data_IF_522974405261
#
_entry.id   IF_522974405261
#
_cell.length_a   1.000
_cell.length_b   1.000
_cell.length_c   1.000
_cell.angle_alpha   90.00
_cell.angle_beta   90.00
_cell.angle_gamma   90.00
#
_symmetry.space_group_name_H-M   'P 1'
#
loop_
_entity.id
_entity.type
_entity.pdbx_description
1 polymer ?
#
# COMPACT_ATOMS: atom_id res chain seq x y z
N UNK A 1 52.93 55.42 -30.66
CA UNK A 1 52.04 55.38 -29.61
C UNK A 1 51.38 54.27 -29.31
N UNK A 2 51.74 53.77 -28.62
CA UNK A 2 51.80 52.11 -28.61
C UNK A 2 50.54 52.05 -27.37
N UNK A 3 49.23 51.39 -27.87
CA UNK A 3 48.40 50.87 -26.89
C UNK A 3 48.04 49.59 -26.01
N UNK A 4 47.89 49.54 -24.84
CA UNK A 4 48.00 48.55 -24.39
C UNK A 4 46.25 47.95 -24.40
N UNK A 5 46.93 46.89 -23.95
CA UNK A 5 45.06 46.56 -24.27
C UNK A 5 44.56 46.15 -22.62
N UNK A 6 43.58 46.00 -22.49
CA UNK A 6 42.96 46.48 -20.80
C UNK A 6 42.57 45.22 -20.10
N UNK A 7 43.44 45.76 -18.91
CA UNK A 7 43.01 44.25 -17.92
C UNK A 7 41.89 43.73 -17.35
N UNK A 8 41.46 42.63 -18.42
CA UNK A 8 40.27 41.99 -17.91
C UNK A 8 40.23 41.47 -16.41
N UNK A 9 39.47 42.14 -15.56
CA UNK A 9 39.25 41.81 -14.13
C UNK A 9 39.36 40.32 -13.41
N UNK A 10 40.03 39.05 -13.31
CA UNK A 10 39.94 37.97 -13.04
C UNK A 10 39.64 37.63 -11.99
N UNK A 11 38.88 38.79 -11.41
CA UNK A 11 37.29 38.61 -9.81
C UNK A 11 36.12 38.09 -10.62
N UNK A 12 36.07 38.06 -11.67
CA UNK A 12 34.83 37.89 -12.43
C UNK A 12 34.84 36.36 -12.79
N UNK A 13 35.66 35.62 -13.00
CA UNK A 13 35.48 34.29 -13.61
C UNK A 13 35.40 32.99 -12.31
N UNK A 14 35.82 33.65 -10.54
CA UNK A 14 35.43 32.78 -9.72
C UNK A 14 34.29 32.73 -9.14
N UNK A 15 33.19 33.41 -9.90
CA UNK A 15 32.22 33.22 -9.09
C UNK A 15 31.20 32.47 -10.30
N UNK A 16 31.14 32.18 -11.47
CA UNK A 16 30.88 31.22 -12.48
C UNK A 16 31.15 30.26 -12.56
N UNK A 17 31.85 29.63 -11.39
CA UNK A 17 32.70 27.99 -11.64
C UNK A 17 32.15 27.24 -10.09
N UNK A 18 31.75 27.94 -9.40
CA UNK A 18 31.01 27.42 -7.78
C UNK A 18 29.73 27.02 -8.65
N UNK A 19 28.66 27.25 -8.99
CA UNK A 19 27.65 26.60 -9.02
C UNK A 19 27.15 25.22 -10.39
N UNK A 20 28.65 24.63 -10.98
CA UNK A 20 28.00 23.35 -11.53
C UNK A 20 28.63 21.89 -10.60
N UNK A 21 28.82 22.52 -8.82
CA UNK A 21 28.78 21.73 -8.43
C UNK A 21 27.34 21.39 -7.43
N UNK A 22 26.45 21.21 -8.32
CA UNK A 22 25.21 20.61 -7.83
C UNK A 22 25.72 18.99 -8.23
N UNK A 23 25.98 18.29 -6.61
CA UNK A 23 26.19 17.30 -6.44
C UNK A 23 24.52 16.79 -7.10
N UNK A 24 24.50 15.96 -8.30
CA UNK A 24 23.41 15.22 -8.78
C UNK A 24 22.98 14.44 -7.46
N UNK A 25 21.84 14.78 -6.74
CA UNK A 25 21.23 13.88 -5.73
C UNK A 25 20.71 12.93 -6.47
N UNK A 26 21.09 11.30 -6.35
CA UNK A 26 20.83 10.06 -6.98
C UNK A 26 19.67 10.06 -5.46
N UNK A 27 18.51 9.99 -5.97
CA UNK A 27 17.64 9.26 -5.50
C UNK A 27 17.28 7.86 -5.79
N UNK A 28 18.24 7.15 -4.82
CA UNK A 28 18.61 6.07 -5.20
C UNK A 28 17.11 4.85 -4.39
N UNK A 29 16.36 5.77 -3.73
CA UNK A 29 15.48 4.86 -3.23
C UNK A 29 14.28 5.66 -3.40
N UNK A 30 13.03 4.93 -3.90
CA UNK A 30 11.69 5.28 -4.58
C UNK A 30 10.49 4.01 -3.63
N UNK A 31 9.53 4.67 -4.16
CA UNK A 31 8.17 3.64 -4.79
C UNK A 31 7.65 3.60 -5.89
N UNK A 32 8.69 2.73 -6.65
CA UNK A 32 7.99 3.02 -7.90
C UNK A 32 6.68 2.16 -8.51
N UNK A 33 6.17 2.95 -9.46
CA UNK A 33 4.90 1.56 -9.56
C UNK A 33 5.35 0.66 -10.76
N UNK A 34 4.54 -0.32 -10.78
CA UNK A 34 4.82 -1.54 -11.47
C UNK A 34 4.94 -1.33 -13.01
N UNK A 35 5.10 -0.31 -13.86
CA UNK A 35 5.29 0.28 -15.53
C UNK A 35 6.75 0.57 -15.29
N UNK A 36 7.14 1.20 -14.14
CA UNK A 36 8.53 1.70 -14.09
C UNK A 36 9.90 1.22 -13.52
N UNK A 37 9.28 -0.61 -13.52
CA UNK A 37 10.34 -1.17 -13.01
C UNK A 37 10.58 -1.68 -14.35
N UNK A 38 10.04 -1.45 -15.43
CA UNK A 38 10.72 -2.20 -17.11
C UNK A 38 11.33 -0.52 -17.28
N UNK A 39 11.42 1.01 -16.78
CA UNK A 39 12.16 1.34 -17.11
C UNK A 39 13.66 1.83 -16.21
N UNK A 40 13.57 0.89 -14.78
CA UNK A 40 15.03 0.72 -14.67
C UNK A 40 15.94 0.15 -15.21
N UNK A 41 16.91 0.44 -15.01
CA UNK A 41 18.44 0.10 -15.70
C UNK A 41 18.50 -1.84 -15.53
N UNK A 42 18.26 -2.19 -16.39
CA UNK A 42 18.49 -3.95 -15.91
C UNK A 42 20.27 -4.48 -15.48
N UNK A 43 21.07 -3.67 -16.13
CA UNK A 43 22.15 -3.94 -15.40
C UNK A 43 22.23 -3.20 -14.42
N UNK A 44 21.97 -2.37 -13.19
CA UNK A 44 21.69 -2.10 -12.25
C UNK A 44 20.82 -2.91 -11.12
N UNK A 45 19.73 -3.55 -12.05
CA UNK A 45 18.88 -4.31 -11.10
C UNK A 45 19.49 -5.92 -10.66
N UNK A 46 20.38 -6.20 -12.10
CA UNK A 46 21.04 -7.18 -11.59
C UNK A 46 22.19 -7.12 -10.47
N UNK A 47 22.72 -6.06 -10.55
CA UNK A 47 24.04 -5.84 -9.53
C UNK A 47 23.58 -5.69 -8.20
N UNK A 48 21.79 -5.14 -8.12
CA UNK A 48 21.50 -5.05 -6.93
C UNK A 48 21.19 -7.12 -6.38
N UNK A 49 20.93 -7.68 -7.48
CA UNK A 49 20.79 -9.21 -7.20
C UNK A 49 19.61 -9.20 -7.57
N UNK A 50 18.94 -9.47 -8.23
CA UNK A 50 17.58 -9.07 -9.36
C UNK A 50 17.78 -10.20 -10.26
N UNK A 51 17.88 -11.49 -10.36
CA UNK A 51 17.68 -12.96 -10.99
C UNK A 51 16.50 -12.47 -12.13
N UNK A 52 15.41 -12.16 -11.97
CA UNK A 52 14.52 -11.90 -13.03
C UNK A 52 14.29 -10.94 -13.98
N UNK A 53 13.40 -11.32 -14.93
CA UNK A 53 13.53 -10.35 -15.99
C UNK A 53 12.53 -9.39 -15.38
N UNK A 54 12.29 -8.21 -15.89
CA UNK A 54 11.37 -7.43 -15.35
C UNK A 54 9.91 -7.58 -16.21
N UNK A 55 9.53 -7.78 -16.97
CA UNK A 55 8.51 -8.55 -17.64
C UNK A 55 7.95 -9.83 -16.50
N UNK A 56 8.90 -10.25 -16.11
CA UNK A 56 8.49 -11.96 -15.35
C UNK A 56 8.08 -11.08 -13.86
N UNK A 57 8.76 -9.82 -14.00
CA UNK A 57 7.73 -9.57 -12.33
C UNK A 57 6.38 -9.08 -12.79
N UNK A 58 6.55 -8.15 -13.63
CA UNK A 58 5.33 -7.65 -14.36
C UNK A 58 4.80 -7.03 -15.58
N UNK A 59 4.08 -7.95 -16.34
CA UNK A 59 3.82 -7.56 -17.46
C UNK A 59 2.37 -6.63 -18.34
N UNK A 60 2.60 -5.60 -18.17
CA UNK A 60 1.65 -4.51 -18.15
C UNK A 60 0.70 -4.79 -19.34
N UNK A 61 0.75 -5.35 -20.02
CA UNK A 61 -0.03 -5.41 -21.33
C UNK A 61 -1.05 -6.62 -21.03
N UNK A 62 -0.75 -7.32 -20.80
CA UNK A 62 -1.67 -8.85 -19.94
C UNK A 62 -1.82 -8.78 -18.91
N UNK A 63 -1.03 -7.83 -17.74
CA UNK A 63 -2.01 -7.50 -16.10
C UNK A 63 -1.28 -9.04 -15.25
N UNK A 64 -0.08 -10.14 -15.65
CA UNK A 64 0.49 -10.98 -15.34
C UNK A 64 2.20 -10.83 -14.36
N UNK A 65 2.32 -11.92 -13.99
CA UNK A 65 3.67 -11.88 -13.44
C UNK A 65 3.41 -11.92 -11.87
N UNK A 66 4.14 -11.81 -11.16
CA UNK A 66 4.75 -12.16 -9.54
C UNK A 66 3.73 -10.72 -9.33
N UNK A 67 3.83 -9.59 -9.73
CA UNK A 67 3.25 -8.73 -8.86
C UNK A 67 1.46 -8.79 -8.85
N UNK A 68 1.25 -9.73 -9.84
CA UNK A 68 -0.22 -10.04 -10.35
C UNK A 68 -0.45 -10.93 -8.56
N UNK A 69 0.11 -11.51 -7.87
CA UNK A 69 -0.18 -12.08 -6.38
C UNK A 69 -0.35 -11.35 -5.25
N UNK A 70 0.26 -9.44 -5.26
CA UNK A 70 -0.02 -8.63 -4.61
C UNK A 70 -1.16 -8.28 -4.79
N UNK A 71 -1.98 -7.78 -3.00
CA UNK A 71 -3.45 -7.43 -3.17
C UNK A 71 -3.42 -6.49 -1.88
N UNK A 72 -4.34 -5.27 -2.46
CA UNK A 72 -4.65 -4.31 -1.22
C UNK A 72 -5.86 -5.28 0.22
N UNK A 73 -5.42 -5.02 1.11
CA UNK A 73 -6.77 -5.30 2.39
C UNK A 73 -6.57 -4.35 3.28
N UNK A 74 -8.02 -3.24 2.88
CA UNK A 74 -8.69 -2.36 3.80
C UNK A 74 -7.13 -1.55 4.29
N UNK A 75 -6.59 -1.00 3.30
CA UNK A 75 -5.49 -0.23 3.84
C UNK A 75 -3.85 -0.85 4.18
N UNK A 76 -4.06 -2.53 4.36
CA UNK A 76 -3.09 -3.18 3.99
C UNK A 76 -2.39 -3.73 2.76
N UNK A 77 -1.23 -4.33 2.58
CA UNK A 77 -0.69 -5.19 1.33
C UNK A 77 -0.95 -6.80 2.10
N UNK A 78 -1.14 -7.49 1.44
CA UNK A 78 -0.93 -9.13 1.61
C UNK A 78 -0.43 -9.36 0.07
N UNK A 79 -0.20 -11.07 0.14
CA UNK A 79 0.00 -11.99 -1.14
C UNK A 79 -0.78 -13.33 -1.39
N UNK A 80 -0.78 -13.70 -1.92
CA UNK A 80 -1.60 -14.90 -2.56
C UNK A 80 -0.39 -16.19 -2.55
N UNK A 81 -0.61 -16.83 -1.54
CA UNK A 81 0.67 -17.81 -1.53
C UNK A 81 0.03 -18.94 -1.87
N UNK A 82 -1.04 -19.51 -2.19
CA UNK A 82 -1.64 -20.62 -3.05
C UNK A 82 -2.47 -20.73 -3.89
N UNK A 83 -2.80 -21.69 -4.16
CA UNK A 83 -3.67 -21.78 -6.13
C UNK A 83 -5.10 -21.75 -5.42
N UNK A 84 -5.59 -22.05 -4.41
CA UNK A 84 -7.19 -21.56 -3.26
C UNK A 84 -6.86 -20.25 -2.89
N UNK A 85 -6.53 -19.59 -3.04
CA UNK A 85 -6.71 -17.99 -2.55
C UNK A 85 -6.02 -17.85 -1.16
N UNK A 86 -5.56 -18.71 -0.77
CA UNK A 86 -4.94 -18.24 0.58
C UNK A 86 -3.74 -17.11 0.68
N UNK A 87 -4.27 -16.01 1.58
CA UNK A 87 -3.59 -14.53 1.32
C UNK A 87 -3.07 -13.96 2.58
N UNK A 88 -1.28 -14.14 2.86
CA UNK A 88 -0.42 -14.13 3.83
C UNK A 88 -0.95 -12.14 4.28
N UNK A 89 -0.73 -12.20 5.10
CA UNK A 89 -0.80 -10.75 5.32
C UNK A 89 -0.02 -10.51 7.14
N UNK A 90 -0.49 -8.93 7.68
CA UNK A 90 0.26 -8.79 8.83
C UNK A 90 -1.01 -9.35 9.95
N UNK A 91 -0.51 -9.49 11.40
CA UNK A 91 -1.76 -10.03 12.03
C UNK A 91 -2.76 -8.36 12.35
N UNK A 92 -1.37 -7.45 12.69
CA UNK A 92 -2.80 -6.18 12.87
C UNK A 92 -3.07 -5.75 11.78
N UNK A 93 -2.97 -6.39 10.47
CA UNK A 93 -3.94 -5.61 9.07
C UNK A 93 -5.57 -6.95 9.40
N UNK A 94 -5.33 -8.08 9.90
CA UNK A 94 -6.32 -9.12 9.84
C UNK A 94 -7.65 -8.53 11.62
N UNK A 95 -6.66 -7.79 12.33
CA UNK A 95 -6.85 -7.89 13.82
C UNK A 95 -8.34 -7.33 13.63
N UNK A 96 -9.22 -6.30 12.98
CA UNK A 96 -10.33 -6.41 12.65
C UNK A 96 -11.34 -7.64 12.75
N UNK A 97 -10.68 -8.57 12.06
CA UNK A 97 -11.62 -9.88 12.06
C UNK A 97 -11.29 -10.56 12.88
N UNK A 98 -10.25 -10.72 13.56
CA UNK A 98 -10.29 -11.43 15.12
C UNK A 98 -10.83 -10.44 15.49
N UNK A 99 -11.02 -9.59 16.21
CA UNK A 99 -11.76 -8.90 16.90
C UNK A 99 -13.45 -8.87 16.00
N UNK A 100 -13.71 -8.83 15.54
CA UNK A 100 -14.80 -9.01 14.95
C UNK A 100 -15.66 -11.09 15.22
N UNK A 101 -14.74 -11.53 15.59
CA UNK A 101 -15.40 -12.85 16.00
C UNK A 101 -14.29 -13.65 17.39
N UNK A 102 -14.34 -12.31 18.23
CA UNK A 102 -13.85 -12.41 19.80
C UNK A 102 -14.81 -11.78 20.51
N UNK A 103 -15.08 -13.07 21.76
CA UNK A 103 -15.77 -12.30 23.05
C UNK A 103 -15.23 -13.05 24.06
N UNK A 104 -15.91 -13.01 24.97
CA UNK A 104 -15.48 -13.01 26.61
C UNK A 104 -14.93 -14.20 27.18
N UNK A 105 -16.24 -15.42 25.97
CA UNK A 105 -16.19 -16.84 25.88
C UNK A 105 -15.60 -17.40 25.01
N UNK A 106 -14.98 -16.62 23.85
CA UNK A 106 -14.08 -16.77 22.65
C UNK A 106 -12.91 -15.73 22.19
N UNK A 107 -12.04 -15.41 23.17
CA UNK A 107 -11.21 -14.32 23.20
C UNK A 107 -9.55 -14.84 21.90
N UNK A 108 -10.24 -15.13 20.18
CA UNK A 108 -9.39 -14.77 19.71
C UNK A 108 -8.30 -13.74 19.54
N UNK A 109 -8.30 -12.74 20.24
CA UNK A 109 -7.46 -11.46 19.69
C UNK A 109 -6.02 -12.13 21.49
N UNK A 110 -6.58 -12.58 22.79
CA UNK A 110 -5.94 -13.53 23.60
C UNK A 110 -5.14 -14.89 23.19
N UNK A 111 -6.14 -15.65 22.51
CA UNK A 111 -6.06 -16.95 22.20
C UNK A 111 -5.23 -17.43 20.67
N UNK A 112 -5.78 -16.38 20.05
CA UNK A 112 -5.26 -16.63 18.54
C UNK A 112 -6.56 -17.47 17.53
N UNK A 113 -6.48 -17.96 16.91
CA UNK A 113 -7.05 -18.49 16.18
C UNK A 113 -6.60 -20.22 14.56
N UNK A 114 -7.05 -20.80 14.86
CA UNK A 114 -6.81 -21.72 13.56
C UNK A 114 -7.89 -22.68 12.99
N UNK A 115 -8.85 -22.33 11.63
CA UNK A 115 -9.50 -23.49 11.31
C UNK A 115 -9.05 -24.30 11.11
N UNK A 116 -9.38 -25.93 11.49
CA UNK A 116 -9.50 -27.40 11.20
C UNK A 116 -9.74 -27.45 9.24
N UNK A 117 -10.71 -26.93 9.25
CA UNK A 117 -11.12 -27.34 7.64
C UNK A 117 -11.31 -25.95 7.36
N UNK A 118 -11.99 -25.95 5.94
CA UNK A 118 -12.55 -24.99 5.47
C UNK A 118 -13.53 -24.59 5.53
N UNK A 119 -14.74 -25.25 6.02
CA UNK A 119 -15.79 -24.73 6.71
C UNK A 119 -15.98 -24.36 7.83
N UNK A 120 -14.97 -24.26 8.72
CA UNK A 120 -14.91 -23.23 9.97
C UNK A 120 -14.17 -21.96 10.05
N UNK A 121 -13.74 -21.58 8.81
CA UNK A 121 -12.92 -20.73 8.25
C UNK A 121 -13.60 -19.28 8.66
N UNK A 122 -13.34 -18.42 8.94
CA UNK A 122 -14.80 -17.27 9.78
C UNK A 122 -14.65 -16.49 8.77
N UNK A 123 -16.11 -15.97 8.19
CA UNK A 123 -16.35 -15.23 7.37
C UNK A 123 -16.06 -13.41 7.95
N UNK A 124 -15.71 -12.74 7.40
CA UNK A 124 -15.45 -10.98 7.41
C UNK A 124 -16.76 -10.56 7.23
N UNK A 125 -17.42 -9.66 7.38
CA UNK A 125 -18.21 -8.69 6.87
C UNK A 125 -18.06 -7.85 6.16
N UNK A 126 -17.18 -7.35 6.01
CA UNK A 126 -16.67 -5.74 5.94
C UNK A 126 -15.15 -6.14 4.91
N UNK A 127 -14.39 -6.82 5.39
CA UNK A 127 -13.13 -6.87 5.19
C UNK A 127 -13.17 -7.63 3.30
N UNK A 128 -12.73 -6.76 2.70
CA UNK A 128 -12.51 -7.17 0.69
C UNK A 128 -10.71 -7.03 0.63
N UNK A 129 -10.44 -8.41 -0.25
CA UNK A 129 -9.44 -8.42 -0.94
C UNK A 129 -9.39 -7.86 -2.26
N UNK A 130 -8.61 -6.82 -2.55
CA UNK A 130 -8.64 -6.15 -4.22
C UNK A 130 -7.20 -6.10 -4.80
N UNK A 131 -8.07 -7.55 -6.20
CA UNK A 131 -6.69 -7.71 -6.94
C UNK A 131 -6.68 -6.80 -8.07
N UNK A 132 -5.59 -6.15 -8.09
CA UNK A 132 -5.26 -5.70 -8.89
C UNK A 132 -5.32 -6.09 -10.62
N UNK A 133 -5.85 -5.40 -11.26
CA UNK A 133 -6.31 -5.58 -12.91
C UNK A 133 -5.52 -5.22 -14.07
N UNK A 134 -5.41 -3.71 -13.85
CA UNK A 134 -4.90 -2.76 -14.88
C UNK A 134 -4.73 -1.57 -14.24
N UNK A 135 -3.69 -0.85 -14.67
CA UNK A 135 -3.32 0.37 -15.20
C UNK A 135 -3.01 0.94 -15.99
N UNK A 136 -4.05 2.21 -16.39
CA UNK A 136 -3.91 3.22 -17.52
C UNK A 136 -3.62 4.48 -16.86
N UNK A 137 -2.63 5.06 -18.30
CA UNK A 137 -2.35 6.41 -18.08
C UNK A 137 -3.68 7.09 -18.30
N UNK A 138 -4.46 7.96 -18.05
CA UNK A 138 -5.23 8.72 -17.85
C UNK A 138 -5.02 10.51 -17.67
N UNK A 139 -3.72 10.87 -18.38
CA UNK A 139 -3.15 12.15 -17.79
C UNK A 139 -3.83 13.30 -18.64
N UNK A 140 -3.72 12.93 -20.00
CA UNK A 140 -3.71 13.66 -21.17
C UNK A 140 -5.44 13.66 -21.05
N UNK A 141 -6.53 12.68 -20.56
CA UNK A 141 -8.09 12.85 -20.69
C UNK A 141 -8.19 13.43 -19.72
N UNK A 142 -7.85 13.48 -18.42
CA UNK A 142 -8.05 14.41 -17.44
C UNK A 142 -7.72 16.08 -17.31
N UNK A 143 -6.77 16.11 -17.81
CA UNK A 143 -5.76 17.59 -18.40
C UNK A 143 -6.53 18.24 -19.02
N UNK A 144 -7.28 17.27 -20.73
CA UNK A 144 -7.92 17.97 -21.58
C UNK A 144 -9.23 18.50 -21.48
N UNK A 145 -9.84 17.95 -19.95
CA UNK A 145 -11.31 18.45 -19.49
C UNK A 145 -11.17 20.01 -18.66
N UNK A 146 -9.87 20.17 -18.54
CA UNK A 146 -9.77 21.34 -17.76
C UNK A 146 -10.19 22.70 -19.01
N UNK A 147 -11.16 23.11 -18.87
CA UNK A 147 -11.05 24.88 -19.52
C UNK A 147 -10.32 25.49 -19.78
N UNK A 148 -9.76 25.81 -21.07
CA UNK A 148 -8.74 26.90 -21.12
C UNK A 148 -9.27 28.77 -20.34
N UNK A 149 -8.60 28.91 -18.93
CA UNK A 149 -8.63 29.81 -18.38
C UNK A 149 -9.19 30.00 -17.28
N UNK A 150 -9.64 28.37 -16.64
CA UNK A 150 -10.46 27.78 -16.02
C UNK A 150 -9.48 29.04 -14.52
N UNK A 151 -10.25 29.38 -13.28
CA UNK A 151 -9.87 29.02 -12.15
C UNK A 151 -9.74 28.41 -11.16
N UNK A 152 -9.02 27.98 -10.12
CA UNK A 152 -8.55 27.14 -9.43
C UNK A 152 -9.65 25.90 -9.11
N UNK A 153 -10.49 26.90 -8.58
CA UNK A 153 -12.12 25.65 -8.49
C UNK A 153 -12.83 25.08 -9.92
N UNK A 154 -12.98 26.04 -10.68
CA UNK A 154 -13.19 25.52 -12.19
C UNK A 154 -12.12 24.02 -12.52
N UNK A 155 -10.99 24.59 -12.29
CA UNK A 155 -10.04 23.60 -12.66
C UNK A 155 -10.17 22.24 -11.86
N UNK A 156 -10.15 22.24 -10.44
CA UNK A 156 -10.51 21.02 -9.41
C UNK A 156 -11.90 20.22 -10.08
N UNK A 157 -12.83 21.26 -9.83
CA UNK A 157 -14.33 20.63 -10.36
C UNK A 157 -13.90 19.63 -11.69
N UNK A 158 -13.47 20.32 -12.83
CA UNK A 158 -13.58 19.71 -14.32
C UNK A 158 -12.41 18.45 -14.01
N UNK A 159 -11.64 18.14 -13.07
CA UNK A 159 -10.63 17.04 -12.82
C UNK A 159 -11.18 16.10 -12.22
N UNK A 160 -12.10 16.69 -10.93
CA UNK A 160 -13.12 15.85 -10.19
C UNK A 160 -14.07 14.64 -11.07
N UNK A 161 -14.91 15.55 -12.15
CA UNK A 161 -15.70 15.53 -12.97
C UNK A 161 -15.87 14.12 -13.90
N UNK A 162 -14.02 14.71 -14.78
CA UNK A 162 -13.72 13.49 -15.35
C UNK A 162 -12.79 12.42 -14.50
N UNK A 163 -12.58 12.38 -13.35
CA UNK A 163 -11.88 11.03 -13.19
C UNK A 163 -13.00 10.53 -12.49
N UNK A 164 -14.58 10.98 -12.09
CA UNK A 164 -15.46 10.28 -12.00
C UNK A 164 -16.47 9.54 -13.06
N UNK A 165 -16.15 10.37 -14.44
CA UNK A 165 -16.54 9.61 -15.96
C UNK A 165 -16.01 8.64 -15.70
N UNK A 166 -14.42 9.01 -16.19
CA UNK A 166 -13.40 7.76 -16.51
C UNK A 166 -13.54 6.71 -15.54
N UNK A 167 -14.24 6.92 -13.95
CA UNK A 167 -14.43 5.31 -13.06
C UNK A 167 -15.59 4.93 -13.56
N UNK A 168 -16.62 5.29 -13.94
CA UNK A 168 -17.84 5.26 -13.90
C UNK A 168 -17.79 4.33 -15.43
N UNK A 169 -16.86 4.83 -16.27
CA UNK A 169 -16.73 3.94 -17.85
C UNK A 169 -16.54 2.68 -17.35
N UNK A 170 -15.27 2.78 -16.79
CA UNK A 170 -14.31 1.37 -16.07
C UNK A 170 -15.42 0.72 -15.34
N UNK A 171 -15.78 1.19 -14.66
CA UNK A 171 -16.68 0.12 -13.70
C UNK A 171 -17.52 -0.64 -14.53
N UNK A 172 -18.90 0.32 -15.09
CA UNK A 172 -19.30 -0.16 -16.41
C UNK A 172 -20.71 -1.03 -15.35
N UNK A 173 -21.24 -2.32 -16.04
CA UNK A 173 -22.46 -3.29 -15.56
C UNK A 173 -21.43 -4.47 -15.07
N UNK A 174 -20.41 -4.03 -14.53
CA UNK A 174 -19.38 -5.02 -13.85
C UNK A 174 -19.20 -4.73 -12.46
N UNK A 175 -20.05 -5.68 -11.42
CA UNK A 175 -19.89 -5.38 -9.76
C UNK A 175 -19.26 -5.49 -9.24
N UNK A 176 -18.23 -6.69 -9.99
CA UNK A 176 -16.91 -6.70 -8.99
C UNK A 176 -15.89 -6.12 -9.54
N UNK A 177 -15.65 -4.97 -9.97
CA UNK A 177 -14.71 -4.23 -10.39
C UNK A 177 -14.90 -2.66 -10.13
N UNK A 178 -13.97 -2.23 -9.39
CA UNK A 178 -13.87 -1.21 -8.89
C UNK A 178 -12.36 -0.37 -9.52
N UNK A 179 -13.06 1.15 -9.70
CA UNK A 179 -11.71 1.40 -10.34
C UNK A 179 -11.42 3.14 -9.73
N UNK A 180 -10.92 3.32 -9.86
CA UNK A 180 -9.76 4.49 -9.27
C UNK A 180 -8.83 5.04 -9.97
N UNK A 181 -9.07 6.24 -10.34
CA UNK A 181 -8.00 7.54 -10.96
C UNK A 181 -7.33 8.26 -9.81
N UNK A 182 -6.20 7.55 -9.47
CA UNK A 182 -4.95 7.56 -8.67
C UNK A 182 -4.55 8.99 -8.82
N UNK A 183 -3.70 9.77 -8.55
CA UNK A 183 -3.22 11.00 -8.91
C UNK A 183 -1.80 11.63 -8.29
N UNK A 184 -0.60 11.17 -9.13
CA UNK A 184 1.05 10.70 -9.25
C UNK A 184 1.39 12.27 -8.97
N UNK A 185 2.33 12.28 -7.90
CA UNK A 185 3.13 13.97 -8.06
C UNK A 185 2.60 15.07 -8.00
N UNK A 186 1.41 15.42 -7.33
CA UNK A 186 0.67 16.12 -7.31
C UNK A 186 -0.22 16.72 -8.14
N UNK A 187 -0.62 15.85 -8.91
CA UNK A 187 -1.68 16.24 -10.26
C UNK A 187 -0.71 16.20 -11.27
N UNK A 188 0.86 16.06 -11.48
CA UNK A 188 1.59 15.87 -13.02
C UNK A 188 1.05 14.35 -13.52
N UNK A 189 0.36 13.43 -13.35
CA UNK A 189 -0.16 12.35 -13.36
C UNK A 189 -0.79 11.80 -13.23
N UNK A 190 -2.29 11.22 -13.68
CA UNK A 190 -3.59 10.62 -13.37
C UNK A 190 -3.68 9.15 -13.73
N UNK A 191 -3.52 8.05 -12.98
CA UNK A 191 -3.75 6.64 -13.75
C UNK A 191 -5.01 5.80 -13.17
N UNK A 192 -6.19 5.62 -13.71
CA UNK A 192 -6.80 4.15 -13.78
C UNK A 192 -6.36 3.56 -13.74
N UNK A 193 -6.90 3.26 -12.81
CA UNK A 193 -6.40 1.61 -11.39
C UNK A 193 -7.60 0.98 -11.91
N UNK A 194 -8.25 -0.65 -12.28
CA UNK A 194 -9.11 -1.12 -12.30
C UNK A 194 -8.58 -2.52 -11.19
N UNK A 195 -9.83 -2.50 -10.41
CA UNK A 195 -9.53 -3.50 -9.09
C UNK A 195 -10.50 -4.74 -9.07
N UNK A 196 -10.24 -5.53 -8.84
CA UNK A 196 -11.32 -7.00 -8.96
C UNK A 196 -11.68 -6.88 -7.07
N UNK A 197 -12.79 -6.49 -7.04
CA UNK A 197 -13.09 -6.69 -5.47
C UNK A 197 -13.03 -8.61 -5.11
N UNK A 198 -12.72 -8.91 -3.68
CA UNK A 198 -13.74 -10.36 -2.97
C UNK A 198 -14.08 -10.13 -1.96
N UNK A 199 -15.34 -10.30 -2.30
CA UNK A 199 -16.16 -9.98 -1.05
C UNK A 199 -16.27 -10.86 -0.06
N UNK A 200 -15.85 -11.71 -0.05
CA UNK A 200 -16.67 -13.50 0.59
C UNK A 200 -14.36 -13.80 1.15
N UNK A 201 -14.32 -13.14 2.84
CA UNK A 201 -12.78 -12.92 2.91
C UNK A 201 -12.87 -13.60 4.19
N UNK A 202 -12.06 -14.75 4.23
CA UNK A 202 -12.40 -15.51 5.81
C UNK A 202 -10.92 -15.95 6.29
N UNK A 203 -11.33 -15.52 7.82
CA UNK A 203 -9.90 -16.13 8.95
C UNK A 203 -9.69 -17.17 8.71
N UNK A 204 -8.61 -17.56 8.39
CA UNK A 204 -8.22 -19.13 8.08
C UNK A 204 -7.24 -19.30 9.50
N UNK A 205 -5.86 -17.92 9.96
CA UNK A 205 -4.62 -18.11 10.72
C UNK A 205 -4.89 -16.77 11.72
N UNK A 206 -4.46 -17.07 12.94
CA UNK A 206 -4.22 -15.31 13.26
C UNK A 206 -3.32 -15.96 14.37
N UNK A 207 -2.30 -15.39 15.00
CA UNK A 207 -1.51 -16.26 16.22
C UNK A 207 -2.53 -15.18 17.62
N UNK A 208 -1.68 -15.76 18.75
CA UNK A 208 -2.32 -15.19 19.74
C UNK A 208 -1.26 -13.79 19.47
N UNK A 209 -2.05 -13.00 20.28
CA UNK A 209 -1.72 -10.95 20.29
C UNK A 209 -0.14 -11.27 21.23
N UNK A 210 -0.12 -12.21 22.09
CA UNK A 210 1.48 -11.89 22.92
C UNK A 210 2.53 -12.54 21.61
N UNK A 211 2.41 -12.91 20.19
CA UNK A 211 3.15 -13.34 19.69
C UNK A 211 2.88 -12.15 18.30
N UNK A 212 1.47 -12.25 17.65
CA UNK A 212 1.60 -11.18 16.47
C UNK A 212 1.51 -9.53 16.77
N UNK A 213 2.02 -9.37 18.01
CA UNK A 213 1.78 -8.02 18.52
C UNK A 213 2.81 -8.07 19.73
N UNK A 214 3.74 -9.17 19.71
CA UNK A 214 4.86 -9.05 21.03
C UNK A 214 5.61 -7.87 20.84
N UNK A 215 5.65 -7.47 22.12
CA UNK A 215 6.25 -6.05 22.63
C UNK A 215 5.06 -4.81 22.54
N UNK A 216 4.34 -4.63 22.27
CA UNK A 216 3.11 -4.12 22.13
C UNK A 216 3.47 -2.95 21.87
N UNK A 217 2.93 -1.72 22.20
CA UNK A 217 3.31 -0.26 21.53
C UNK A 217 4.82 0.06 22.08
N UNK A 218 5.47 -0.79 22.73
CA UNK A 218 6.33 -0.56 23.78
C UNK A 218 7.79 -0.49 22.50
N UNK A 219 7.46 -1.91 21.75
CA UNK A 219 8.22 -2.18 20.61
C UNK A 219 7.92 -1.73 19.51
N UNK A 220 6.41 -1.35 18.99
CA UNK A 220 6.20 -0.26 17.69
C UNK A 220 7.29 0.49 17.39
N UNK A 221 7.23 0.21 16.20
CA UNK A 221 7.95 1.52 15.35
C UNK A 221 9.98 1.06 15.37
N UNK A 222 10.00 0.11 16.84
CA UNK A 222 11.26 -0.01 16.61
C UNK A 222 12.06 -1.40 16.18
N UNK A 223 13.47 -1.18 15.90
CA UNK A 223 14.39 -2.21 15.89
C UNK A 223 15.32 -2.27 17.10
N UNK A 224 16.04 -3.55 17.01
CA UNK A 224 15.53 -5.16 17.25
C UNK A 224 14.21 -5.23 17.08
N UNK A 225 13.49 -6.27 16.72
CA UNK A 225 12.13 -6.06 16.66
C UNK A 225 12.25 -7.97 16.72
N UNK A 226 11.28 -8.73 17.48
CA UNK A 226 10.59 -10.37 17.43
C UNK A 226 9.61 -10.16 17.20
N UNK A 227 8.44 -9.82 16.74
CA UNK A 227 7.20 -9.72 16.62
C UNK A 227 6.95 -10.51 15.47
N UNK A 228 6.06 -11.80 15.52
CA UNK A 228 5.62 -12.68 14.70
C UNK A 228 4.12 -12.29 13.91
N UNK A 229 4.32 -11.00 13.28
CA UNK A 229 3.01 -9.88 12.71
C UNK A 229 2.64 -10.81 11.48
N UNK A 230 2.48 -11.75 12.06
CA UNK A 230 1.54 -12.84 10.50
C UNK A 230 0.09 -13.45 10.77
N UNK A 231 -0.79 -13.51 9.53
CA UNK A 231 -1.58 -13.98 9.42
C UNK A 231 -2.26 -14.66 8.36
N UNK A 232 -3.24 -15.26 8.24
CA UNK A 232 -3.98 -15.80 6.92
C UNK A 232 -5.52 -15.09 6.90
N UNK A 233 -5.75 -15.18 5.63
CA UNK A 233 -7.03 -15.03 5.36
C UNK A 233 -7.76 -16.18 3.88
N UNK A 234 -8.08 -16.05 3.50
CA UNK A 234 -9.17 -17.29 1.99
C UNK A 234 -9.82 -16.39 1.95
N UNK A 235 -9.56 -15.83 0.49
CA UNK A 235 -10.75 -15.46 -0.30
C UNK A 235 -11.45 -16.50 -1.35
N UNK A 236 -12.94 -16.03 -1.17
CA UNK A 236 -13.96 -16.97 -2.06
C UNK A 236 -14.51 -16.53 -2.86
N UNK A 237 -15.30 -16.38 -3.95
CA UNK A 237 -16.24 -16.72 -4.86
C UNK A 237 -17.37 -17.63 -4.95
N UNK A 238 -18.62 -16.95 -5.70
CA UNK A 238 -19.42 -17.90 -6.09
C UNK A 238 -18.99 -18.71 -6.98
N UNK A 239 -19.42 -20.21 -7.35
CA UNK A 239 -19.09 -21.12 -8.13
C UNK A 239 -19.08 -21.07 -9.19
N UNK A 240 -19.79 -19.82 -9.82
CA UNK A 240 -19.31 -19.13 -11.40
C UNK A 240 -18.15 -18.54 -11.22
N UNK A 241 -17.25 -17.80 -10.19
CA UNK A 241 -16.36 -17.77 -10.31
C UNK A 241 -16.78 -15.43 -9.92
N UNK A 242 -17.74 -15.10 -9.99
CA UNK A 242 -18.20 -14.02 -9.99
C UNK A 242 -17.80 -13.66 -8.25
N UNK A 243 -17.60 -12.03 -8.02
CA UNK A 243 -17.85 -12.03 -6.45
C UNK A 243 -18.76 -11.67 -5.76
N UNK A 244 -19.25 -12.54 -4.38
CA UNK A 244 -20.04 -11.86 -3.50
C UNK A 244 -19.52 -12.24 -2.35
N UNK A 245 -20.54 -11.88 -1.21
CA UNK A 245 -20.24 -11.64 -0.01
C UNK A 245 -20.72 -13.28 0.88
N UNK A 246 -20.64 -13.57 1.44
CA UNK A 246 -20.09 -14.89 2.18
C UNK A 246 -21.49 -15.65 2.35
N UNK A 247 -21.25 -16.96 1.33
CA UNK A 247 -22.03 -18.06 1.24
C UNK A 247 -21.64 -19.09 2.08
N UNK A 248 -22.55 -20.49 2.01
CA UNK A 248 -21.89 -21.28 2.33
C UNK A 248 -21.45 -22.36 0.90
N UNK A 249 -21.84 -22.27 -0.18
CA UNK A 249 -21.86 -22.55 -1.30
C UNK A 249 -20.58 -21.89 -2.51
N UNK A 250 -20.07 -21.04 -1.64
CA UNK A 250 -18.80 -20.09 -2.06
C UNK A 250 -17.34 -21.00 -2.29
N UNK A 251 -17.18 -21.10 -3.21
CA UNK A 251 -15.34 -21.97 -3.40
C UNK A 251 -14.11 -20.63 -3.51
N UNK A 252 -12.98 -21.69 -3.36
CA UNK A 252 -11.67 -20.84 -2.59
C UNK A 252 -11.77 -20.24 -3.94
N UNK A 253 -11.23 -18.98 -4.34
CA UNK A 253 -11.03 -17.84 -5.32
C UNK A 253 -9.14 -19.01 -5.44
N UNK A 254 -9.54 -18.58 -7.24
CA UNK A 254 -8.11 -19.48 -7.81
C UNK A 254 -7.61 -18.10 -8.69
N UNK A 255 -6.40 -17.91 -8.07
CA UNK A 255 -5.83 -16.58 -8.46
C UNK A 255 -5.05 -16.51 -9.96
N UNK A 256 -4.75 -16.10 -10.57
CA UNK A 256 -3.62 -16.25 -11.85
C UNK A 256 -2.29 -16.28 -11.72
N UNK A 257 -1.66 -16.15 -10.19
CA UNK A 257 -0.62 -16.14 -9.76
C UNK A 257 -0.52 -16.12 -8.04
N UNK A 258 0.38 -16.77 -7.71
CA UNK A 258 0.89 -16.54 -6.37
C UNK A 258 2.01 -16.91 -5.84
N UNK A 259 2.65 -16.18 -4.19
CA UNK A 259 4.10 -16.53 -4.35
C UNK A 259 4.33 -17.72 -3.36
N UNK A 260 5.61 -18.56 -4.10
CA UNK A 260 5.93 -19.51 -3.41
C UNK A 260 6.89 -19.53 -2.17
N UNK A 261 6.43 -19.65 -0.57
CA UNK A 261 7.39 -19.70 0.00
C UNK A 261 8.99 -20.36 -0.10
N UNK A 262 9.66 -19.33 0.47
CA UNK A 262 11.07 -20.11 -0.26
C UNK A 262 11.37 -20.84 1.35
N UNK A 263 12.08 -22.13 0.84
CA UNK A 263 12.12 -23.22 2.41
C UNK A 263 13.50 -22.67 2.95
N UNK A 264 14.21 -21.46 2.37
CA UNK A 264 15.65 -21.18 2.96
C UNK A 264 15.45 -19.96 3.31
N UNK A 265 16.27 -19.64 4.39
CA UNK A 265 16.31 -18.65 5.07
C UNK A 265 17.20 -17.39 4.35
N UNK A 266 16.73 -16.01 4.91
CA UNK A 266 17.58 -14.93 4.38
C UNK A 266 18.57 -14.61 4.37
N UNK A 267 20.11 -13.97 3.97
CA UNK A 267 21.25 -14.02 4.68
C UNK A 267 21.46 -11.94 4.60
N UNK A 268 22.51 -11.37 5.32
CA UNK A 268 22.62 -10.23 5.24
C UNK A 268 23.48 -9.95 3.43
N UNK A 269 22.82 -8.79 2.65
CA UNK A 269 23.43 -8.74 1.19
C UNK A 269 22.40 -9.40 0.63
N UNK A 270 21.26 -10.47 1.19
CA UNK A 270 20.25 -10.71 -0.23
C UNK A 270 19.44 -9.62 -0.62
N UNK A 271 19.28 -9.31 -2.09
CA UNK A 271 18.09 -8.62 -2.56
C UNK A 271 16.82 -8.72 -2.45
N UNK A 272 16.40 -8.04 -1.45
CA UNK A 272 14.55 -7.87 -1.05
C UNK A 272 13.36 -6.45 -2.00
N UNK A 273 13.29 -7.50 -2.78
CA UNK A 273 12.07 -6.91 -3.66
C UNK A 273 10.71 -6.49 -2.22
N UNK A 274 9.80 -5.50 -2.62
CA UNK A 274 8.67 -5.01 -1.50
C UNK A 274 7.45 -4.87 -2.03
N UNK A 275 6.73 -5.50 -2.73
CA UNK A 275 5.59 -5.10 -3.54
C UNK A 275 4.47 -5.04 -2.29
N UNK A 276 3.74 -4.15 -2.88
CA UNK A 276 2.53 -3.30 -1.76
C UNK A 276 2.09 -1.95 -2.42
N UNK A 277 1.14 -2.07 -1.43
CA UNK A 277 0.17 -0.69 -1.75
C UNK A 277 0.01 0.60 -0.51
N UNK A 278 1.77 1.06 -0.74
CA UNK A 278 2.14 2.28 0.22
C UNK A 278 0.88 3.42 0.28
N UNK A 279 0.15 3.86 1.35
CA UNK A 279 -1.24 4.82 1.48
C UNK A 279 -0.22 6.36 1.26
N UNK A 280 0.64 6.96 2.29
CA UNK A 280 0.90 8.39 1.69
C UNK A 280 2.56 8.35 1.73
N UNK A 281 2.72 9.05 1.31
CA UNK A 281 4.63 9.93 1.61
C UNK A 281 4.48 11.52 0.91
N UNK A 282 4.80 12.28 1.75
CA UNK A 282 5.51 13.53 1.45
C UNK A 282 6.58 14.16 0.73
N UNK A 283 6.85 13.27 -0.07
CA UNK A 283 8.43 13.70 -0.47
C UNK A 283 8.94 14.83 -1.05
N UNK A 284 7.56 15.56 -1.73
CA UNK A 284 8.10 17.04 -1.95
C UNK A 284 7.65 18.16 -1.52
N UNK A 285 7.40 17.84 0.25
CA UNK A 285 7.10 18.89 1.16
C UNK A 285 8.37 19.96 1.23
N UNK A 286 7.83 21.14 1.09
CA UNK A 286 8.77 22.48 0.75
C UNK A 286 9.00 22.34 2.46
N UNK A 287 10.61 22.92 2.61
CA UNK A 287 10.93 23.65 4.31
C UNK A 287 9.68 24.29 4.85
N UNK A 288 9.09 24.93 4.46
CA UNK A 288 7.59 25.69 5.33
C UNK A 288 6.69 25.00 6.31
N UNK A 289 6.54 23.94 4.99
CA UNK A 289 5.62 22.35 5.80
C UNK A 289 5.98 21.50 6.25
N UNK A 290 7.58 21.39 6.29
CA UNK A 290 8.37 20.51 6.53
C UNK A 290 7.92 20.93 8.75
N UNK A 291 8.81 22.48 8.53
CA UNK A 291 8.48 23.39 9.86
C UNK A 291 7.57 23.21 10.61
N UNK A 292 6.79 23.82 9.40
CA UNK A 292 5.03 23.28 10.22
C UNK A 292 4.38 21.92 10.84
N UNK A 293 4.92 21.00 10.17
CA UNK A 293 4.58 19.72 10.24
C UNK A 293 5.16 19.58 11.92
N UNK A 294 6.54 19.91 12.02
CA UNK A 294 7.18 19.27 13.37
C UNK A 294 7.15 20.15 14.36
N UNK A 295 6.76 21.62 14.06
CA UNK A 295 6.69 22.28 15.02
C UNK A 295 5.02 23.00 15.48
N UNK A 296 4.46 22.48 15.02
CA UNK A 296 2.95 22.68 15.06
C UNK A 296 1.95 21.22 15.37
N UNK A 297 1.75 20.53 14.03
CA UNK A 297 1.06 19.49 13.07
C UNK A 297 1.05 17.97 14.49
N UNK A 298 2.45 17.62 13.73
CA UNK A 298 2.74 16.73 14.87
C UNK A 298 2.54 16.65 16.67
N UNK A 299 3.09 17.68 16.95
CA UNK A 299 2.67 17.76 18.39
C UNK A 299 1.59 17.69 18.96
N UNK A 300 0.32 18.44 17.97
CA UNK A 300 -0.80 18.70 18.36
C UNK A 300 -1.51 17.26 18.23
N UNK A 301 -0.98 16.29 16.90
CA UNK A 301 -1.93 15.31 16.48
C UNK A 301 -1.23 14.11 17.85
N UNK A 302 -0.17 14.23 18.04
CA UNK A 302 0.20 12.91 19.45
C UNK A 302 -0.50 13.54 20.52
N UNK A 303 -0.28 14.13 21.39
CA UNK A 303 -1.39 14.81 22.43
C UNK A 303 -2.40 14.62 22.26
N UNK A 304 -3.33 14.91 21.17
CA UNK A 304 -4.90 14.59 20.63
C UNK A 304 -4.99 12.93 21.03
N UNK A 305 -3.78 12.08 20.07
CA UNK A 305 -4.28 10.61 20.31
C UNK A 305 -3.60 9.63 21.48
N UNK A 306 -2.76 10.61 22.23
CA UNK A 306 -2.80 10.28 23.48
C UNK A 306 -3.70 10.30 24.64
N UNK A 307 -4.30 11.39 24.66
CA UNK A 307 -5.47 11.91 25.41
C UNK A 307 -6.61 10.50 24.94
N UNK A 308 -7.16 10.47 23.81
CA UNK A 308 -7.81 9.43 23.50
C UNK A 308 -7.27 8.40 23.63
N UNK A 309 -5.92 7.50 23.95
CA UNK A 309 -5.78 6.39 23.98
C UNK A 309 -5.91 6.26 25.35
N UNK A 310 -5.64 6.83 26.44
CA UNK A 310 -5.90 7.71 27.51
C UNK A 310 -7.40 7.06 27.95
N UNK A 311 -8.07 8.11 27.58
CA UNK A 311 -9.21 8.07 27.79
C UNK A 311 -10.08 6.77 27.52
N UNK A 312 -10.29 6.00 26.26
CA UNK A 312 -10.13 4.70 26.15
C UNK A 312 -9.58 3.41 26.97
N UNK A 313 -7.96 3.54 27.55
CA UNK A 313 -7.77 2.40 28.39
C UNK A 313 -8.37 2.55 29.62
N UNK A 314 -8.47 3.62 30.48
CA UNK A 314 -8.99 3.89 31.63
C UNK A 314 -11.08 3.75 31.65
N UNK A 315 -11.47 4.34 30.10
CA UNK A 315 -12.92 4.20 30.17
C UNK A 315 -13.36 2.23 29.91
N UNK A 316 -12.11 1.49 29.57
CA UNK A 316 -12.25 0.00 29.61
C UNK A 316 -11.51 -1.06 30.54
N UNK A 317 -11.02 -0.42 31.26
CA UNK A 317 -10.37 -0.77 32.69
C UNK A 317 -11.05 -1.92 33.18
N UNK A 318 -10.69 -2.77 33.69
CA UNK A 318 -11.40 -4.11 34.23
C UNK A 318 -12.31 -4.82 33.27
N UNK A 319 -12.89 -4.11 32.53
CA UNK A 319 -13.77 -4.85 31.65
C UNK A 319 -13.25 -5.15 30.11
N UNK A 320 -13.52 -6.69 30.09
CA UNK A 320 -12.78 -7.65 29.02
C UNK A 320 -13.46 -7.40 27.38
N UNK A 321 -14.80 -7.46 27.94
CA UNK A 321 -15.89 -6.91 26.80
C UNK A 321 -16.00 -5.94 26.13
N UNK A 322 -15.51 -4.44 26.96
CA UNK A 322 -15.56 -3.24 26.34
C UNK A 322 -13.75 -3.12 25.97
N UNK A 323 -12.99 -4.04 26.22
CA UNK A 323 -11.59 -4.19 25.30
C UNK A 323 -11.72 -4.44 24.41
N UNK A 324 -11.88 -5.75 23.99
CA UNK A 324 -12.73 -6.73 22.75
C UNK A 324 -13.12 -5.83 21.50
N UNK A 325 -14.36 -5.07 22.22
CA UNK A 325 -15.05 -4.01 21.39
C UNK A 325 -14.25 -2.41 21.01
N UNK A 326 -13.15 -2.42 21.84
CA UNK A 326 -12.17 -0.94 21.40
C UNK A 326 -10.71 -1.11 20.99
N UNK A 327 -10.64 -2.65 20.74
CA UNK A 327 -9.29 -3.46 20.35
C UNK A 327 -8.76 -3.12 19.47
N UNK A 328 -9.38 -2.51 18.14
CA UNK A 328 -9.23 -2.28 16.71
C UNK A 328 -9.72 -1.04 16.10
#
# INVERSE_FOLDING_TARGET
MIRMPPRVPVLRLLLSVSLLWTTAGWALDGKWTPAQLSELDPAWLREQGLELAADEIWDAEQGRGLLSAAVRIGGCSGAFVSAEGLVLTNHHCLFGLVQEHSSTERDLIRDGYLAPTREAELPGRTLRVEVPQRFSDVTESVLAAVPPGADPLQRLHAIDDQREALRLACEGERPDIHCKVAVYDEGVQYVLIEWRELRDVRLVYAPPRAVGEYGGEIDNWMWPRHTGDFGFYRAYVAPDGSSRTYAKDNVPYRPKSWLRIAGKGVKEGDFVMVAGFPGTTRRLRTAAEVRFNFAQYEPLWQRLLTDYAAQLKRATAGDREAQIRYAS
#
